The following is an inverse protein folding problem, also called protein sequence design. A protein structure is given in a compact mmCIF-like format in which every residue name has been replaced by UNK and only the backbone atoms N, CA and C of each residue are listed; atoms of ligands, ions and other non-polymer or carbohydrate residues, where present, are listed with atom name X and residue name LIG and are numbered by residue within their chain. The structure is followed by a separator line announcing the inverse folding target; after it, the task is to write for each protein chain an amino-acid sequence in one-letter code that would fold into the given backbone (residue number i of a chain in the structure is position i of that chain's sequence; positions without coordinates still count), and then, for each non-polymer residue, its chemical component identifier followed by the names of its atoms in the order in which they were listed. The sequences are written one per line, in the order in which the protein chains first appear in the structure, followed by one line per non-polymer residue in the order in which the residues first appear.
data_IF_341213303364
#
_entry.id   IF_341213303364
#
_cell.length_a   1.000
_cell.length_b   1.000
_cell.length_c   1.000
_cell.angle_alpha   90.00
_cell.angle_beta   90.00
_cell.angle_gamma   90.00
#
_symmetry.space_group_name_H-M   'P 1'
#
loop_
_entity.id
_entity.type
_entity.pdbx_description
1 polymer ?
#
# COMPACT_ATOMS: atom_id res chain seq x y z
N UNK A 1 24.16 28.47 -16.82
CA UNK A 1 24.18 26.89 -16.46
C UNK A 1 22.61 27.21 -15.53
N UNK A 2 22.77 25.91 -15.35
CA UNK A 2 21.59 25.70 -13.79
C UNK A 2 22.45 25.47 -12.66
N UNK A 3 21.52 25.60 -11.84
CA UNK A 3 22.21 25.03 -10.16
C UNK A 3 22.21 23.75 -9.92
N UNK A 4 21.57 22.96 -10.75
CA UNK A 4 21.15 22.05 -10.49
C UNK A 4 21.09 20.67 -11.85
N UNK A 5 22.29 19.72 -12.07
CA UNK A 5 21.78 18.92 -13.32
C UNK A 5 20.13 17.89 -12.57
N UNK A 6 19.89 17.86 -11.72
CA UNK A 6 18.71 17.35 -11.04
C UNK A 6 17.85 17.95 -10.42
N UNK A 7 16.82 18.17 -10.02
CA UNK A 7 15.82 18.94 -9.01
C UNK A 7 14.40 17.31 -8.89
N UNK A 8 14.74 16.94 -7.84
CA UNK A 8 13.49 16.95 -6.97
C UNK A 8 12.84 17.42 -6.26
N UNK A 9 11.56 16.95 -6.98
CA UNK A 9 10.02 17.80 -5.87
C UNK A 9 9.35 16.57 -5.08
N UNK A 10 9.69 16.21 -3.64
CA UNK A 10 9.26 15.48 -2.80
C UNK A 10 10.43 14.63 -2.60
N UNK A 11 10.27 14.24 -0.99
CA UNK A 11 11.43 13.44 -0.66
C UNK A 11 10.82 11.46 -0.47
N UNK A 12 9.62 11.84 -1.15
CA UNK A 12 8.68 10.25 -0.69
C UNK A 12 9.67 9.38 -1.48
N UNK A 13 9.07 7.95 -1.52
CA UNK A 13 10.36 6.56 -1.88
C UNK A 13 10.58 6.87 -3.54
N UNK A 14 9.49 7.16 -4.09
CA UNK A 14 10.24 7.58 -5.76
C UNK A 14 11.37 8.58 -5.94
N UNK A 15 11.19 9.94 -5.33
CA UNK A 15 11.88 11.01 -5.28
C UNK A 15 13.27 10.78 -4.63
N UNK A 16 12.57 10.10 -3.51
CA UNK A 16 14.49 9.50 -2.67
C UNK A 16 15.25 8.54 -3.70
N UNK A 17 14.67 8.16 -4.53
CA UNK A 17 15.85 7.06 -5.07
C UNK A 17 15.64 7.27 -6.81
N UNK A 18 15.09 8.38 -7.83
CA UNK A 18 15.45 9.75 -8.35
C UNK A 18 16.44 10.10 -7.80
N UNK A 19 16.55 10.81 -6.98
CA UNK A 19 18.12 11.73 -6.68
C UNK A 19 18.98 10.91 -6.22
N UNK A 20 19.02 9.64 -5.25
CA UNK A 20 20.13 9.05 -5.44
C UNK A 20 20.44 8.78 -6.87
N UNK A 21 19.70 7.62 -7.65
CA UNK A 21 20.00 7.50 -8.48
C UNK A 21 20.94 8.28 -9.70
N UNK A 22 20.50 9.56 -9.48
CA UNK A 22 20.75 10.21 -10.32
C UNK A 22 22.54 11.32 -9.96
N UNK A 23 22.45 10.99 -8.76
CA UNK A 23 24.04 11.05 -8.13
C UNK A 23 24.93 10.41 -7.84
N UNK A 24 24.53 9.25 -8.39
CA UNK A 24 25.25 7.84 -8.51
C UNK A 24 25.56 7.82 -10.03
N UNK A 25 25.07 8.94 -11.20
CA UNK A 25 25.53 9.13 -12.31
C UNK A 25 26.24 10.47 -12.18
N UNK A 26 27.29 11.15 -11.13
CA UNK A 26 27.66 12.30 -10.60
C UNK A 26 26.99 13.32 -11.10
N UNK A 27 25.85 13.39 -11.33
CA UNK A 27 24.92 14.62 -11.14
C UNK A 27 24.93 15.36 -10.03
N UNK A 28 24.60 16.28 -10.02
CA UNK A 28 24.64 17.68 -9.02
C UNK A 28 23.20 17.34 -8.94
N UNK A 29 22.21 16.88 -7.38
CA UNK A 29 21.09 16.77 -7.48
C UNK A 29 20.64 17.81 -5.80
N UNK A 30 19.30 18.32 -6.44
CA UNK A 30 18.51 18.56 -4.82
C UNK A 30 17.29 17.91 -4.62
N UNK A 31 16.79 17.77 -3.37
CA UNK A 31 15.28 17.47 -3.07
C UNK A 31 14.67 18.38 -2.86
N UNK A 32 13.49 19.16 -3.05
CA UNK A 32 12.97 19.81 -2.58
C UNK A 32 11.92 19.45 -1.56
N UNK A 33 11.80 19.37 0.10
CA UNK A 33 10.72 18.68 0.67
C UNK A 33 10.53 20.14 1.75
N UNK A 34 9.51 19.45 2.25
CA UNK A 34 8.68 20.43 3.61
C UNK A 34 9.47 19.99 4.45
N UNK A 35 10.01 20.78 5.70
CA UNK A 35 10.78 20.41 6.87
C UNK A 35 10.08 18.74 7.67
N UNK A 36 8.77 19.36 7.85
CA UNK A 36 8.38 17.98 8.87
C UNK A 36 8.22 16.79 7.94
N UNK A 37 8.18 16.84 6.50
CA UNK A 37 7.75 15.71 5.23
C UNK A 37 8.79 14.83 5.17
N UNK A 38 9.54 15.40 5.50
CA UNK A 38 11.25 14.10 5.10
C UNK A 38 10.95 12.79 4.97
N UNK A 39 11.23 12.51 3.76
CA UNK A 39 10.58 10.70 3.57
C UNK A 39 9.13 10.45 3.05
N UNK A 40 8.54 11.53 2.77
CA UNK A 40 6.89 11.98 2.72
C UNK A 40 5.81 11.14 3.04
N UNK A 41 4.68 11.14 2.87
CA UNK A 41 3.63 10.41 3.34
C UNK A 41 4.12 9.01 3.63
N UNK A 42 4.63 7.86 2.82
CA UNK A 42 5.06 6.89 3.29
C UNK A 42 5.48 6.95 4.75
N UNK A 43 6.56 7.46 4.83
CA UNK A 43 7.17 7.56 6.04
C UNK A 43 6.53 8.32 7.41
N UNK A 44 5.56 9.44 6.98
CA UNK A 44 5.11 10.37 8.13
C UNK A 44 3.56 10.24 8.32
N UNK A 45 2.96 10.15 7.20
CA UNK A 45 1.36 9.64 7.57
C UNK A 45 0.63 7.97 7.45
N UNK A 46 1.59 7.45 6.33
CA UNK A 46 0.69 6.44 5.71
C UNK A 46 1.54 5.07 6.00
N UNK A 47 2.35 4.53 5.05
CA UNK A 47 2.92 3.11 5.20
C UNK A 47 3.65 2.74 6.75
N UNK A 48 4.92 3.45 6.83
CA UNK A 48 5.24 3.08 7.73
C UNK A 48 4.68 3.13 9.17
N UNK A 49 4.00 4.57 9.02
CA UNK A 49 3.25 4.47 10.75
C UNK A 49 1.96 3.69 10.98
N UNK A 50 1.24 3.00 9.82
CA UNK A 50 0.54 2.33 9.44
C UNK A 50 0.84 0.52 9.83
N UNK A 51 1.80 -0.13 9.32
CA UNK A 51 2.58 -1.07 9.51
C UNK A 51 2.89 -1.10 10.86
N UNK A 52 3.75 -0.10 11.65
CA UNK A 52 4.15 0.28 12.86
C UNK A 52 2.81 0.31 14.12
N UNK A 53 1.59 0.66 13.62
CA UNK A 53 -0.21 0.87 14.48
C UNK A 53 0.08 -0.52 14.57
N UNK A 54 -0.02 -1.28 13.14
CA UNK A 54 -0.80 -2.52 13.27
C UNK A 54 0.55 -3.98 14.18
N UNK A 55 1.50 -3.35 14.04
CA UNK A 55 2.29 -4.41 14.72
C UNK A 55 2.26 -4.19 16.49
N UNK A 56 1.88 -3.20 16.79
CA UNK A 56 1.51 -2.35 18.03
C UNK A 56 0.88 -3.01 18.84
N UNK A 57 -0.51 -3.24 17.87
CA UNK A 57 -1.80 -4.43 17.83
C UNK A 57 -1.73 -5.13 18.01
N UNK A 58 -1.16 -6.26 17.25
CA UNK A 58 -0.70 -7.51 17.28
C UNK A 58 -0.11 -7.87 18.44
N UNK A 59 1.21 -7.50 18.89
CA UNK A 59 1.67 -7.59 19.85
C UNK A 59 0.60 -7.23 21.32
N UNK A 60 0.45 -6.01 21.51
CA UNK A 60 -0.31 -5.80 22.91
C UNK A 60 -1.54 -6.47 23.02
N UNK A 61 -2.74 -6.74 21.73
CA UNK A 61 -3.48 -7.66 21.94
C UNK A 61 -3.91 -9.07 22.01
N UNK A 62 -2.22 -9.58 21.69
CA UNK A 62 -2.03 -11.24 21.40
C UNK A 62 -2.67 -11.84 21.56
N UNK A 63 -3.42 -11.05 19.78
CA UNK A 63 -4.60 -11.84 19.08
C UNK A 63 -4.07 -13.04 18.19
N UNK A 64 -2.75 -13.26 17.71
CA UNK A 64 -1.97 -14.64 17.29
C UNK A 64 -1.92 -15.46 18.04
N UNK A 65 -1.84 -15.18 19.95
CA UNK A 65 -1.91 -16.40 20.63
C UNK A 65 -3.15 -16.94 21.26
N UNK A 66 -3.92 -16.29 20.95
CA UNK A 66 -5.96 -16.51 21.27
C UNK A 66 -6.28 -18.01 21.11
N UNK A 67 -5.75 -18.05 20.04
CA UNK A 67 -6.48 -19.93 19.58
C UNK A 67 -5.43 -20.89 20.53
N UNK A 68 -4.36 -20.68 20.80
CA UNK A 68 -3.67 -21.33 21.97
C UNK A 68 -3.48 -21.06 23.40
N UNK A 69 -4.06 -20.00 23.88
CA UNK A 69 -3.94 -19.38 25.15
C UNK A 69 -5.67 -19.24 25.67
N UNK A 70 -6.07 -19.23 24.59
CA UNK A 70 -7.59 -18.79 25.20
C UNK A 70 -8.13 -17.49 24.52
N UNK A 71 -9.54 -17.22 24.18
CA UNK A 71 -9.96 -15.88 23.59
C UNK A 71 -9.57 -14.89 24.94
N UNK A 72 -9.27 -15.32 25.80
CA UNK A 72 -9.19 -13.91 26.91
C UNK A 72 -7.65 -13.31 27.37
N UNK A 73 -6.75 -13.98 26.30
CA UNK A 73 -5.28 -13.53 26.22
C UNK A 73 -5.31 -12.34 25.78
N UNK A 74 -4.20 -12.17 26.47
CA UNK A 74 -4.05 -10.32 25.94
C UNK A 74 -2.60 -9.69 26.76
N UNK A 75 -1.50 -9.24 26.01
CA UNK A 75 -0.50 -8.64 26.63
C UNK A 75 -0.84 -7.42 27.53
N UNK A 76 -1.54 -7.13 27.46
CA UNK A 76 -1.97 -5.52 28.06
C UNK A 76 -3.45 -5.30 27.96
N UNK A 77 -4.59 -5.26 29.35
CA UNK A 77 -5.39 -5.39 29.46
C UNK A 77 -6.17 -3.88 28.95
N UNK A 78 -5.74 -2.39 28.87
CA UNK A 78 -6.20 -1.55 28.75
C UNK A 78 -5.27 -0.80 27.59
N UNK A 79 -5.23 -0.89 26.60
CA UNK A 79 -4.47 -0.54 25.43
C UNK A 79 -5.26 0.84 24.60
N UNK A 80 -4.23 1.88 25.38
CA UNK A 80 -4.32 3.17 24.89
C UNK A 80 -3.67 3.74 23.27
N UNK A 81 -4.44 4.80 22.98
CA UNK A 81 -3.83 5.44 21.89
C UNK A 81 -1.76 5.66 21.99
N UNK A 82 -1.95 6.18 23.28
CA UNK A 82 0.03 6.67 23.52
C UNK A 82 0.62 5.33 23.80
N UNK A 83 0.17 4.17 23.65
CA UNK A 83 0.78 2.73 23.75
C UNK A 83 0.80 2.33 22.38
N UNK A 84 -0.02 2.75 21.30
CA UNK A 84 -0.22 2.52 19.92
C UNK A 84 0.70 3.10 19.39
N UNK A 85 1.29 4.44 19.86
CA UNK A 85 2.02 5.47 18.69
C UNK A 85 3.32 5.94 19.43
N UNK A 86 3.57 5.24 20.31
CA UNK A 86 5.05 5.77 20.90
C UNK A 86 5.90 4.88 20.56
N UNK A 87 5.36 3.51 19.70
CA UNK A 87 6.22 2.74 19.06
C UNK A 87 6.41 3.47 17.63
N UNK A 88 5.16 3.90 16.73
CA UNK A 88 5.13 4.41 16.02
C UNK A 88 6.31 6.14 15.28
N UNK A 89 6.02 6.93 16.78
CA UNK A 89 6.80 7.67 17.00
C UNK A 89 8.45 7.69 16.81
N UNK A 90 9.16 6.48 17.67
CA UNK A 90 10.33 6.11 17.41
C UNK A 90 10.50 5.32 15.93
N UNK A 91 10.15 4.48 15.19
CA UNK A 91 10.15 4.15 13.82
C UNK A 91 10.23 5.41 13.16
N UNK A 92 9.44 6.25 12.89
CA UNK A 92 9.38 7.27 12.11
C UNK A 92 10.75 8.52 11.91
N UNK A 93 10.73 8.19 13.52
CA UNK A 93 12.10 9.05 13.70
C UNK A 93 13.61 8.72 13.02
N UNK A 94 13.64 7.34 13.25
CA UNK A 94 14.74 6.15 13.14
C UNK A 94 14.93 6.35 11.85
N UNK A 95 13.80 6.10 10.87
CA UNK A 95 13.98 5.99 9.24
C UNK A 95 13.79 7.13 8.87
N UNK A 96 13.33 8.56 9.57
CA UNK A 96 13.89 9.93 8.62
C UNK A 96 15.63 10.17 8.75
N UNK A 97 16.28 9.55 9.93
CA UNK A 97 17.66 9.62 9.58
C UNK A 97 18.00 8.89 8.95
N UNK A 98 18.04 7.58 8.89
CA UNK A 98 18.11 6.43 7.69
C UNK A 98 17.95 7.27 6.38
N UNK A 99 16.70 8.47 6.06
CA UNK A 99 16.45 8.62 4.62
C UNK A 99 17.54 10.10 4.60
N UNK A 100 17.59 10.77 5.24
CA UNK A 100 18.78 12.18 5.75
C UNK A 100 19.84 11.43 5.30
N UNK A 101 20.29 10.58 6.09
CA UNK A 101 21.71 10.19 5.36
C UNK A 101 21.99 9.29 4.75
N UNK A 102 21.30 8.16 4.21
CA UNK A 102 20.93 8.25 2.78
C UNK A 102 21.12 9.35 1.96
N UNK A 103 20.64 10.25 1.90
CA UNK A 103 20.84 11.66 0.75
C UNK A 103 21.85 12.16 1.13
N UNK A 104 22.53 12.44 2.00
CA UNK A 104 23.39 13.49 2.27
C UNK A 104 24.52 12.46 2.11
N UNK A 105 24.71 11.33 2.38
CA UNK A 105 25.84 10.56 1.88
C UNK A 105 26.30 10.47 0.28
N UNK A 106 25.12 10.47 0.11
CA UNK A 106 25.32 10.55 -1.89
C UNK A 106 25.39 12.07 -2.45
N UNK A 107 25.39 12.99 -1.51
CA UNK A 107 26.06 14.53 -2.07
C UNK A 107 24.76 15.01 -2.26
N UNK A 108 23.47 14.87 -1.91
CA UNK A 108 22.15 15.20 -2.54
C UNK A 108 21.94 15.89 -1.93
N UNK A 109 21.11 17.40 -1.92
CA UNK A 109 21.31 18.96 -1.68
C UNK A 109 19.92 18.38 -0.91
N UNK A 110 19.64 19.20 0.54
CA UNK A 110 17.71 18.86 0.77
C UNK A 110 17.77 20.40 0.83
N UNK A 111 16.76 21.07 -0.15
CA UNK A 111 16.19 22.62 -0.15
C UNK A 111 14.64 22.13 1.06
N UNK A 112 14.81 23.23 1.96
CA UNK A 112 13.37 23.04 2.65
C UNK A 112 12.95 24.00 2.18
N UNK A 113 11.75 23.36 2.04
CA UNK A 113 10.43 24.46 1.59
C UNK A 113 9.20 23.82 0.64
N UNK A 114 8.66 24.21 0.25
CA UNK A 114 7.62 24.05 -0.67
C UNK A 114 7.82 24.60 -2.43
N UNK A 115 7.88 23.59 -3.18
CA UNK A 115 8.53 24.09 -4.69
C UNK A 115 7.13 24.01 -5.24
N UNK A 116 7.36 24.86 -6.15
CA UNK A 116 6.20 25.78 -7.21
C UNK A 116 6.76 26.00 -8.70
N UNK A 117 6.64 25.46 -10.11
CA UNK A 117 7.04 26.03 -10.84
C UNK A 117 6.64 27.32 -11.37
N UNK A 118 7.48 27.93 -11.78
CA UNK A 118 8.09 29.14 -12.46
C UNK A 118 8.30 29.47 -13.87
N UNK A 119 8.77 27.82 -14.70
CA UNK A 119 8.95 27.93 -15.80
C UNK A 119 9.79 26.32 -15.96
N UNK A 120 9.46 25.45 -16.94
CA UNK A 120 10.20 24.13 -17.25
C UNK A 120 11.35 23.67 -16.66
N UNK A 121 12.21 24.84 -16.35
CA UNK A 121 13.40 24.52 -16.23
C UNK A 121 13.92 25.54 -14.40
N UNK A 122 12.69 25.98 -13.95
CA UNK A 122 12.63 26.58 -12.66
C UNK A 122 11.76 26.56 -12.22
N UNK A 123 11.77 26.64 -10.78
CA UNK A 123 11.41 26.36 -9.35
C UNK A 123 11.30 27.37 -8.42
N UNK A 124 10.32 27.74 -7.93
CA UNK A 124 10.53 28.75 -6.58
C UNK A 124 10.62 27.56 -5.49
N UNK A 125 11.15 28.03 -4.39
CA UNK A 125 10.76 27.49 -3.03
C UNK A 125 10.66 28.15 -1.69
N UNK A 126 9.36 28.49 -1.47
CA UNK A 126 8.89 28.75 -0.24
C UNK A 126 9.47 28.34 1.09
N UNK A 127 10.09 28.39 1.96
CA UNK A 127 10.26 28.08 2.98
C UNK A 127 9.09 28.06 4.23
N UNK A 128 8.36 28.89 4.00
CA UNK A 128 6.92 29.02 4.76
C UNK A 128 7.45 30.43 5.91
N UNK A 129 8.62 30.69 6.02
CA UNK A 129 9.29 31.85 6.65
C UNK A 129 9.00 33.27 5.98
N UNK A 130 9.17 33.19 5.06
CA UNK A 130 8.61 34.27 4.02
C UNK A 130 10.01 34.64 2.94
N UNK A 131 10.89 33.36 2.96
CA UNK A 131 12.34 33.59 2.11
C UNK A 131 11.90 32.54 0.48
N UNK A 132 11.16 32.93 0.30
CA UNK A 132 11.36 32.53 -1.62
C UNK A 132 12.75 32.44 -2.35
N UNK A 133 13.26 31.19 -2.02
CA UNK A 133 14.14 30.65 -3.41
C UNK A 133 14.27 30.62 -4.77
N UNK A 134 14.62 30.97 -5.89
CA UNK A 134 14.75 30.72 -7.34
C UNK A 134 15.65 29.39 -7.00
N UNK A 135 15.43 28.00 -8.23
CA UNK A 135 16.38 26.99 -8.24
C UNK A 135 16.09 26.77 -9.53
N UNK A 136 17.13 26.39 -10.24
CA UNK A 136 17.03 25.99 -11.59
C UNK A 136 17.79 24.51 -11.69
N UNK A 137 16.66 23.94 -12.37
CA UNK A 137 17.63 22.73 -12.96
C UNK A 137 17.48 22.13 -14.67
N UNK A 138 18.26 21.05 -14.89
CA UNK A 138 18.65 21.25 -16.46
C UNK A 138 17.23 19.57 -16.54
N UNK A 139 16.79 19.28 -15.26
CA UNK A 139 15.55 18.13 -15.21
C UNK A 139 15.06 17.79 -13.90
N UNK A 140 13.67 17.71 -14.08
CA UNK A 140 12.83 17.75 -12.68
C UNK A 140 12.25 16.56 -12.68
N UNK A 141 12.09 15.93 -11.61
CA UNK A 141 11.27 15.01 -11.29
C UNK A 141 10.29 15.51 -9.78
N UNK A 142 8.79 15.47 -10.80
CA UNK A 142 7.65 15.52 -9.94
C UNK A 142 7.83 14.09 -8.67
N UNK A 143 7.66 13.89 -7.42
CA UNK A 143 7.51 12.79 -6.46
C UNK A 143 7.03 13.39 -5.49
N UNK A 144 5.57 14.14 -5.77
CA UNK A 144 4.76 15.04 -4.79
C UNK A 144 4.27 14.13 -3.94
N UNK A 145 3.49 13.00 -4.72
CA UNK A 145 2.46 11.83 -4.02
C UNK A 145 1.10 12.22 -4.16
N UNK A 146 0.61 11.64 -2.99
CA UNK A 146 -1.14 11.92 -2.84
C UNK A 146 -1.45 12.81 -1.11
N UNK A 147 -2.10 12.99 -1.32
CA UNK A 147 -3.59 13.08 -0.11
C UNK A 147 -4.91 12.42 -0.20
N UNK A 148 -5.45 12.15 1.18
CA UNK A 148 -6.83 11.63 1.71
C UNK A 148 -7.80 12.66 0.42
N UNK A 149 -8.51 11.98 0.01
CA UNK A 149 -9.58 12.97 -0.46
C UNK A 149 -10.46 13.46 0.62
N UNK A 150 -11.15 14.64 0.35
CA UNK A 150 -11.82 15.75 1.33
C UNK A 150 -12.97 15.91 0.53
N UNK A 151 -14.26 15.38 0.32
CA UNK A 151 -15.16 15.64 -0.49
C UNK A 151 -16.08 17.22 0.30
N UNK A 152 -16.55 18.07 -0.08
CA UNK A 152 -17.34 18.63 0.72
C UNK A 152 -19.11 18.21 0.84
N UNK A 153 -19.04 17.15 1.19
CA UNK A 153 -20.64 16.44 1.83
C UNK A 153 -20.02 15.74 2.92
N UNK A 154 -18.39 16.17 3.20
CA UNK A 154 -18.42 15.03 4.70
C UNK A 154 -17.40 16.58 5.92
N UNK A 155 -18.22 16.42 6.83
CA UNK A 155 -17.41 17.57 7.97
C UNK A 155 -16.89 16.79 8.58
N UNK A 156 -14.93 17.31 7.65
CA UNK A 156 -14.26 16.90 8.92
C UNK A 156 -14.19 18.11 9.85
N UNK A 157 -13.88 17.10 10.80
CA UNK A 157 -13.49 18.17 12.53
C UNK A 157 -12.22 18.11 12.35
N UNK A 158 -11.34 17.07 12.06
CA UNK A 158 -10.16 16.32 12.46
C UNK A 158 -9.77 15.53 14.04
N UNK A 159 -11.02 15.32 14.42
CA UNK A 159 -11.38 14.40 15.90
C UNK A 159 -12.19 13.78 16.08
N UNK A 160 -13.66 13.53 15.06
CA UNK A 160 -14.36 12.86 15.19
C UNK A 160 -14.66 12.39 13.71
N UNK A 161 -14.43 12.97 12.44
CA UNK A 161 -14.79 12.73 11.15
C UNK A 161 -13.13 13.04 10.38
N UNK A 162 -12.61 12.13 10.65
CA UNK A 162 -10.58 11.58 10.31
C UNK A 162 -10.79 11.13 8.86
N UNK A 163 -9.76 11.62 8.14
CA UNK A 163 -9.19 10.42 7.23
C UNK A 163 -8.19 9.57 7.47
N UNK A 164 -7.15 9.02 6.71
CA UNK A 164 -6.44 7.91 7.20
C UNK A 164 -4.75 8.77 7.77
N UNK A 165 -4.42 10.23 7.95
CA UNK A 165 -3.72 10.66 7.98
C UNK A 165 -4.00 11.25 9.26
N UNK A 166 -4.72 11.64 9.39
CA UNK A 166 -5.96 11.88 10.94
C UNK A 166 -5.77 10.31 12.15
N UNK A 167 -5.73 9.28 11.54
CA UNK A 167 -5.97 8.08 12.89
C UNK A 167 -4.66 8.58 13.60
N UNK A 168 -3.50 8.86 13.28
CA UNK A 168 -2.37 8.76 14.47
C UNK A 168 -2.41 9.61 15.04
N UNK A 169 -3.41 10.69 15.41
CA UNK A 169 -3.67 11.81 16.26
C UNK A 169 -4.80 11.58 16.79
N UNK A 170 -5.96 10.61 16.94
CA UNK A 170 -6.52 10.05 17.83
C UNK A 170 -6.41 10.14 19.21
N UNK A 171 -7.02 10.41 20.17
CA UNK A 171 -7.07 10.92 20.92
C UNK A 171 -7.26 9.75 22.24
N UNK A 172 -8.11 8.93 21.90
CA UNK A 172 -8.17 7.39 22.43
C UNK A 172 -8.98 6.29 21.47
N UNK A 173 -8.71 5.33 21.73
CA UNK A 173 -9.59 3.96 21.02
C UNK A 173 -10.90 3.98 21.00
N UNK A 174 -11.50 4.59 19.75
CA UNK A 174 -13.03 4.63 19.59
C UNK A 174 -13.96 3.06 19.70
N UNK A 175 -14.83 3.50 20.89
CA UNK A 175 -15.56 2.22 21.09
C UNK A 175 -16.34 1.98 19.68
N UNK A 176 -16.75 2.95 18.92
CA UNK A 176 -17.53 2.59 17.51
C UNK A 176 -17.15 3.29 16.36
N UNK A 177 -16.62 2.86 15.10
CA UNK A 177 -16.37 3.47 14.22
C UNK A 177 -16.93 2.81 12.87
N UNK A 178 -17.01 4.12 11.98
CA UNK A 178 -17.64 4.11 10.48
C UNK A 178 -16.37 3.96 9.81
N UNK A 179 -16.05 3.52 8.80
CA UNK A 179 -14.58 2.98 7.63
C UNK A 179 -15.62 3.61 6.08
N UNK A 180 -15.38 4.25 5.78
CA UNK A 180 -16.29 4.69 4.27
C UNK A 180 -15.06 4.63 3.08
N UNK A 181 -15.34 3.53 2.88
CA UNK A 181 -14.34 2.65 1.52
C UNK A 181 -13.91 1.38 1.73
N UNK A 182 -13.53 0.53 1.38
CA UNK A 182 -13.57 -0.36 1.48
C UNK A 182 -12.27 -1.08 0.41
N UNK A 183 -11.38 0.04 0.15
CA UNK A 183 -10.37 -0.22 -0.52
C UNK A 183 -9.17 -0.94 0.61
N UNK A 184 -7.51 -0.68 0.28
CA UNK A 184 -6.70 -1.12 1.03
C UNK A 184 -6.41 -0.35 2.27
N UNK A 185 -6.70 0.81 2.20
CA UNK A 185 -6.49 1.73 3.59
C UNK A 185 -7.99 1.43 4.72
N UNK A 186 -9.02 1.58 3.74
CA UNK A 186 -10.20 1.05 5.17
C UNK A 186 -10.42 -0.26 5.26
N UNK A 187 -9.73 -1.16 4.85
CA UNK A 187 -9.92 -2.57 5.23
C UNK A 187 -8.69 -2.47 5.89
N UNK A 188 -7.64 -2.15 5.81
CA UNK A 188 -6.53 -2.46 7.10
C UNK A 188 -6.78 -1.48 8.22
N UNK A 189 -7.42 -0.71 8.18
CA UNK A 189 -7.70 -0.14 9.47
C UNK A 189 -8.87 -0.56 10.52
N UNK A 190 -10.00 -0.96 9.39
CA UNK A 190 -11.50 -1.43 9.93
C UNK A 190 -10.57 -2.54 10.40
N UNK A 191 -9.91 -4.03 9.78
CA UNK A 191 -9.00 -5.07 11.38
C UNK A 191 -8.50 -4.67 11.91
N UNK A 192 -7.66 -3.58 11.87
CA UNK A 192 -6.88 -3.18 13.32
C UNK A 192 -7.64 -2.36 14.12
N UNK A 193 -9.18 -2.06 14.23
CA UNK A 193 -9.68 -1.50 15.11
C UNK A 193 -11.22 -2.54 15.67
N UNK A 194 -10.92 -3.78 14.68
CA UNK A 194 -11.33 -4.59 15.12
C UNK A 194 -10.97 -5.60 15.94
N UNK A 195 -9.67 -5.60 15.51
CA UNK A 195 -8.95 -6.21 16.53
C UNK A 195 -8.66 -5.32 18.37
N UNK A 196 -8.44 -4.38 18.35
CA UNK A 196 -8.88 -3.77 19.24
C UNK A 196 -10.02 -3.62 20.02
N UNK A 197 -11.28 -4.41 19.20
CA UNK A 197 -12.16 -4.44 20.20
C UNK A 197 -13.64 -3.41 19.58
N UNK A 198 -13.15 -2.43 18.75
CA UNK A 198 -14.05 -1.17 18.71
C UNK A 198 -15.03 -2.24 17.63
N UNK A 199 -16.49 -1.58 17.68
CA UNK A 199 -17.08 -1.79 16.61
C UNK A 199 -17.47 -1.06 15.58
N UNK A 200 -16.67 -1.96 14.11
CA UNK A 200 -16.49 -1.15 13.01
C UNK A 200 -17.65 -1.73 12.33
N UNK A 201 -17.79 -0.64 11.50
CA UNK A 201 -19.37 -0.76 10.13
C UNK A 201 -18.25 -0.28 9.41
N UNK A 202 -18.30 -1.16 8.00
CA UNK A 202 -17.62 -0.87 6.75
C UNK A 202 -18.47 -0.44 5.81
N UNK A 203 -18.78 0.79 5.33
CA UNK A 203 -19.52 0.93 4.03
C UNK A 203 -18.70 0.89 2.92
N UNK A 204 -19.53 0.53 1.77
CA UNK A 204 -18.92 0.46 0.25
C UNK A 204 -19.82 0.38 -0.71
N UNK A 205 -19.62 1.55 -1.83
CA UNK A 205 -20.85 1.86 -2.73
C UNK A 205 -20.81 0.28 -4.00
N UNK A 206 -19.66 -0.37 -4.03
CA UNK A 206 -19.24 -1.50 -4.57
C UNK A 206 -20.16 -2.70 -3.84
N UNK A 207 -19.85 -3.88 -4.57
CA UNK A 207 -20.89 -5.35 -4.22
C UNK A 207 -19.79 -5.79 -3.63
N UNK A 208 -18.55 -5.46 -3.25
CA UNK A 208 -17.03 -6.31 -2.78
C UNK A 208 -16.08 -5.38 -2.20
N UNK A 209 -15.19 -6.06 -1.46
CA UNK A 209 -14.04 -5.09 -0.88
C UNK A 209 -12.80 -5.80 -1.51
N UNK A 210 -11.85 -4.59 -2.07
CA UNK A 210 -10.76 -5.41 -2.32
C UNK A 210 -10.91 -5.68 -3.83
N UNK A 211 -11.66 -5.71 -5.01
CA UNK A 211 -12.16 -6.01 -5.88
C UNK A 211 -11.02 -6.63 -7.28
N UNK A 212 -9.64 -6.25 -6.84
CA UNK A 212 -8.74 -6.33 -7.46
C UNK A 212 -8.13 -7.39 -7.12
N UNK A 213 -8.36 -8.13 -5.32
CA UNK A 213 -7.56 -9.71 -5.24
C UNK A 213 -8.72 -10.20 -5.54
N UNK A 214 -8.07 -11.83 -5.56
CA UNK A 214 -8.74 -12.71 -5.40
C UNK A 214 -9.89 -13.14 -4.85
N UNK A 215 -10.84 -13.76 -4.92
CA UNK A 215 -12.86 -13.52 -4.57
C UNK A 215 -12.37 -14.31 -3.28
N UNK A 216 -11.96 -15.79 -3.72
CA UNK A 216 -11.30 -16.77 -2.45
C UNK A 216 -11.03 -15.89 -1.46
N UNK A 217 -9.82 -15.69 -1.46
CA UNK A 217 -8.94 -14.65 -0.30
C UNK A 217 -9.90 -13.78 0.35
N UNK A 218 -10.35 -12.52 -0.50
CA UNK A 218 -11.39 -11.50 -0.10
C UNK A 218 -12.35 -12.16 1.05
N UNK A 219 -13.27 -13.09 0.28
CA UNK A 219 -13.77 -13.88 1.28
C UNK A 219 -13.87 -14.26 2.47
N UNK A 220 -12.31 -14.92 2.50
CA UNK A 220 -11.67 -15.71 3.70
C UNK A 220 -11.47 -14.55 4.65
N UNK A 221 -10.80 -13.41 4.48
CA UNK A 221 -10.63 -12.41 5.29
C UNK A 221 -12.02 -11.66 5.76
N UNK A 222 -13.05 -11.49 4.79
CA UNK A 222 -14.19 -10.84 5.23
C UNK A 222 -14.98 -11.73 6.43
N UNK A 223 -15.11 -13.37 6.04
CA UNK A 223 -15.32 -13.90 7.29
C UNK A 223 -14.47 -13.92 8.54
N UNK A 224 -13.30 -13.74 8.59
CA UNK A 224 -12.79 -13.55 9.73
C UNK A 224 -13.30 -12.16 10.69
N UNK A 225 -13.47 -11.39 9.56
CA UNK A 225 -13.73 -9.80 10.02
C UNK A 225 -15.22 -10.21 10.45
N UNK A 226 -15.99 -10.62 10.12
CA UNK A 226 -17.30 -11.21 10.73
C UNK A 226 -16.95 -11.44 12.02
N UNK A 227 -16.20 -12.25 12.23
CA UNK A 227 -16.07 -13.09 13.64
C UNK A 227 -15.38 -11.92 14.52
N UNK A 228 -14.79 -10.93 14.12
CA UNK A 228 -14.78 -10.10 15.03
C UNK A 228 -15.81 -8.95 15.05
N UNK A 229 -17.17 -9.67 14.62
CA UNK A 229 -18.26 -8.07 14.77
C UNK A 229 -18.20 -7.17 13.53
N UNK A 230 -17.17 -7.01 12.67
CA UNK A 230 -17.40 -6.31 11.67
C UNK A 230 -18.44 -5.84 10.86
N UNK A 231 -19.06 -5.35 10.56
CA UNK A 231 -20.74 -4.86 9.83
C UNK A 231 -20.04 -4.44 8.57
N UNK A 232 -20.22 -4.90 7.28
CA UNK A 232 -20.66 -4.49 6.24
C UNK A 232 -21.74 -4.12 4.92
N UNK A 233 -21.57 -2.91 4.48
CA UNK A 233 -22.68 -2.39 3.95
C UNK A 233 -22.20 -2.11 2.74
N UNK A 234 -22.27 -3.27 2.15
CA UNK A 234 -21.68 -3.06 0.17
C UNK A 234 -23.05 -2.66 -0.17
N UNK A 235 -22.77 -1.89 -1.48
CA UNK A 235 -23.67 -1.60 -2.54
C UNK A 235 -24.30 -0.39 -1.92
N UNK A 236 -24.32 0.14 -1.06
CA UNK A 236 -24.20 1.85 -0.55
C UNK A 236 -23.77 2.92 -0.31
N UNK A 237 -24.27 3.78 -0.61
CA UNK A 237 -22.81 4.93 -0.72
C UNK A 237 -23.33 5.76 0.20
N UNK A 238 -21.99 6.22 0.85
CA UNK A 238 -22.66 7.81 1.70
C UNK A 238 -23.08 8.94 1.23
N UNK A 239 -23.83 9.69 2.09
CA UNK A 239 -24.98 11.18 1.01
C UNK A 239 -23.76 12.01 1.92
N UNK A 240 -23.69 12.04 3.26
CA UNK A 240 -23.15 12.54 4.59
C UNK A 240 -22.82 12.37 5.48
N UNK A 241 -21.61 12.89 5.78
CA UNK A 241 -21.29 12.62 7.02
C UNK A 241 -21.24 14.29 8.29
N UNK A 242 -21.94 13.65 9.33
CA UNK A 242 -21.80 15.21 10.29
C UNK A 242 -21.09 14.82 11.52
N UNK A 243 -20.18 15.92 12.03
CA UNK A 243 -19.28 15.60 12.85
C UNK A 243 -20.24 16.31 14.07
N UNK A 244 -19.98 15.92 15.39
CA UNK A 244 -21.28 15.97 16.66
C UNK A 244 -20.27 15.94 17.93
N UNK A 245 -20.35 17.26 18.79
CA UNK A 245 -19.47 16.72 20.00
C UNK A 245 -18.90 15.93 20.30
N UNK A 246 -19.61 14.80 20.30
CA UNK A 246 -19.05 13.42 21.02
C UNK A 246 -19.33 12.18 19.76
N UNK A 247 -18.94 12.58 18.91
CA UNK A 247 -18.94 11.71 17.91
C UNK A 247 -19.52 11.91 16.41
N UNK A 248 -19.86 10.91 15.37
CA UNK A 248 -20.28 11.59 14.07
C UNK A 248 -21.32 10.74 13.87
N UNK A 249 -22.46 11.63 12.71
CA UNK A 249 -23.19 10.55 12.07
C UNK A 249 -23.36 10.44 10.34
N UNK A 250 -23.29 9.38 10.09
CA UNK A 250 -23.27 8.99 8.92
C UNK A 250 -24.12 8.53 8.32
N UNK A 251 -24.94 9.39 7.02
CA UNK A 251 -26.11 9.54 6.34
C UNK A 251 -25.72 8.83 5.01
N UNK A 252 -26.20 7.42 5.04
CA UNK A 252 -26.13 6.91 3.52
C UNK A 252 -27.34 7.47 2.37
N UNK A 253 -27.13 7.13 1.37
CA UNK A 253 -28.28 7.67 0.42
C UNK A 253 -29.64 6.76 0.23
N UNK A 254 -29.03 5.61 1.22
CA UNK A 254 -30.92 5.17 1.43
C UNK A 254 -31.21 5.49 2.37
N UNK A 255 -30.83 6.54 2.82
CA UNK A 255 -31.81 7.56 4.34
C UNK A 255 -31.48 6.95 5.30
N UNK A 256 -30.75 5.51 5.28
CA UNK A 256 -29.66 5.08 7.06
C UNK A 256 -28.98 5.99 7.36
N UNK A 257 -29.22 6.00 8.28
CA UNK A 257 -28.03 6.79 9.71
C UNK A 257 -27.23 6.48 10.86
N UNK A 258 -25.95 6.04 11.02
CA UNK A 258 -24.98 5.46 11.39
C UNK A 258 -24.01 5.90 12.16
N UNK A 259 -24.68 6.15 13.42
CA UNK A 259 -23.80 6.80 14.67
C UNK A 259 -22.55 5.94 15.18
N UNK A 260 -21.80 6.97 15.03
CA UNK A 260 -20.08 6.49 15.68
C UNK A 260 -19.45 7.50 16.37
N UNK A 261 -18.77 6.89 16.90
CA UNK A 261 -17.59 7.99 18.24
C UNK A 261 -16.08 8.22 17.36
N UNK A 262 -16.18 7.51 15.82
CA UNK A 262 -15.61 8.14 14.69
C UNK A 262 -15.92 7.70 13.61
N UNK A 263 -15.59 8.38 12.66
CA UNK A 263 -15.74 8.12 11.07
C UNK A 263 -14.68 8.40 10.23
N UNK A 264 -13.47 6.63 9.84
CA UNK A 264 -12.82 7.33 8.80
C UNK A 264 -12.88 7.22 7.46
N UNK A 265 -12.82 7.81 6.72
CA UNK A 265 -13.41 8.25 5.83
C UNK A 265 -11.88 7.84 4.67
N UNK A 266 -11.86 6.83 4.18
CA UNK A 266 -11.16 6.11 3.58
C UNK A 266 -11.16 6.17 1.88
N UNK A 267 -12.32 6.42 1.20
CA UNK A 267 -12.67 6.64 -0.34
C UNK A 267 -12.08 7.04 -1.00
N UNK A 268 -10.85 7.38 -1.11
CA UNK A 268 -9.68 7.71 -2.73
C UNK A 268 -8.76 8.47 -1.74
N UNK A 269 -8.31 8.60 -2.64
CA UNK A 269 -6.71 9.70 -2.88
C UNK A 269 -6.67 10.46 -4.01
N UNK A 270 -5.50 11.76 -3.86
CA UNK A 270 -5.63 12.83 -4.61
C UNK A 270 -4.50 13.41 -5.15
N UNK A 271 -3.91 13.62 -6.25
CA UNK A 271 -2.44 13.65 -6.36
C UNK A 271 -1.96 15.03 -5.65
N UNK A 272 -0.97 15.17 -5.33
CA UNK A 272 -0.77 16.72 -4.88
C UNK A 272 -0.37 17.66 -5.98
N UNK A 273 -0.74 17.87 -6.58
CA UNK A 273 -0.67 18.88 -7.81
C UNK A 273 -1.41 20.40 -7.77
N UNK A 274 -2.03 20.66 -6.70
CA UNK A 274 -2.63 21.74 -6.33
C UNK A 274 -1.78 22.87 -5.97
N UNK A 275 -1.68 23.71 -6.41
CA UNK A 275 -0.11 24.77 -6.21
C UNK A 275 0.99 24.42 -6.32
N UNK A 276 1.34 23.82 -7.40
CA UNK A 276 2.64 22.87 -7.89
C UNK A 276 3.07 24.07 -9.19
N UNK A 277 1.59 24.36 -9.58
CA UNK A 277 2.07 25.55 -10.67
C UNK A 277 2.40 25.30 -12.15
N UNK A 278 1.77 23.87 -12.39
CA UNK A 278 1.44 22.83 -13.21
C UNK A 278 2.04 23.59 -14.74
N UNK A 279 1.05 24.81 -15.22
CA UNK A 279 0.78 25.86 -16.57
C UNK A 279 1.99 26.04 -16.43
N UNK A 280 2.45 26.87 -15.56
CA UNK A 280 4.16 27.65 -15.61
C UNK A 280 4.96 26.67 -16.06
N UNK A 281 4.76 25.66 -16.32
CA UNK A 281 6.15 24.35 -16.66
C UNK A 281 4.87 23.54 -17.51
N UNK A 282 3.97 23.68 -18.68
CA UNK A 282 3.33 23.32 -19.73
C UNK A 282 3.01 21.88 -19.47
N UNK A 283 2.44 21.67 -18.40
CA UNK A 283 1.86 20.67 -17.48
C UNK A 283 0.35 20.85 -16.94
N UNK A 284 -0.50 19.73 -16.97
CA UNK A 284 -1.80 19.99 -16.05
C UNK A 284 -1.56 18.13 -15.71
N UNK A 285 -2.58 18.91 -14.90
CA UNK A 285 -3.18 17.17 -14.16
C UNK A 285 -4.52 17.01 -14.68
N UNK A 286 -5.18 15.62 -14.30
CA UNK A 286 -6.33 15.35 -14.63
C UNK A 286 -6.87 15.87 -13.47
N UNK A 287 -8.83 15.20 -13.55
CA UNK A 287 -9.72 15.36 -12.70
C UNK A 287 -9.59 15.11 -10.78
N UNK A 288 -8.44 14.27 -10.80
CA UNK A 288 -7.79 13.54 -9.61
C UNK A 288 -6.14 14.35 -9.35
N UNK A 289 -6.19 15.34 -9.63
CA UNK A 289 -4.59 15.74 -9.71
C UNK A 289 -3.43 14.83 -10.08
N UNK A 290 -3.39 13.43 -11.04
CA UNK A 290 -2.09 12.95 -11.56
C UNK A 290 -2.01 13.52 -12.75
N UNK A 291 -0.67 13.19 -12.87
CA UNK A 291 0.33 13.32 -14.02
C UNK A 291 0.53 12.61 -14.93
N UNK A 292 0.42 12.81 -16.19
CA UNK A 292 0.50 11.78 -17.19
C UNK A 292 1.67 11.65 -18.09
N UNK A 293 1.91 10.39 -17.66
CA UNK A 293 3.76 9.56 -18.30
C UNK A 293 3.76 8.72 -19.36
N UNK A 294 4.95 8.89 -19.69
CA UNK A 294 5.23 7.87 -20.73
C UNK A 294 5.97 5.96 -19.86
N UNK A 295 5.83 5.26 -20.77
CA UNK A 295 7.04 4.11 -20.08
C UNK A 295 8.82 4.63 -19.41
N UNK A 296 8.79 5.69 -19.41
CA UNK A 296 10.18 6.08 -18.50
C UNK A 296 9.75 6.87 -17.65
N UNK A 297 8.45 7.51 -17.40
CA UNK A 297 7.95 8.07 -16.22
C UNK A 297 7.60 9.68 -17.17
N UNK A 298 8.33 9.97 -18.07
CA UNK A 298 8.54 11.23 -18.75
C UNK A 298 7.32 11.58 -19.04
N UNK A 299 6.83 12.95 -18.57
CA UNK A 299 6.06 13.62 -19.17
C UNK A 299 5.65 14.14 -20.08
N UNK A 300 4.30 14.66 -21.16
CA UNK A 300 4.33 16.14 -22.20
C UNK A 300 5.74 16.88 -22.26
N UNK A 301 6.62 17.14 -21.20
CA UNK A 301 7.86 18.09 -21.29
C UNK A 301 8.77 17.47 -21.11
N UNK A 302 9.90 17.25 -22.08
CA UNK A 302 10.74 16.13 -22.07
C UNK A 302 11.86 16.29 -21.22
N UNK A 303 11.96 17.70 -20.33
CA UNK A 303 12.67 17.64 -19.07
C UNK A 303 12.04 17.46 -18.09
N UNK A 304 10.68 17.26 -17.61
CA UNK A 304 10.25 16.58 -16.53
C UNK A 304 9.76 15.17 -16.46
N UNK A 305 9.88 14.97 -15.45
CA UNK A 305 9.19 13.67 -14.70
C UNK A 305 8.33 13.72 -14.03
N UNK A 306 7.24 12.64 -13.97
CA UNK A 306 6.61 12.08 -12.72
C UNK A 306 6.77 10.79 -12.18
N UNK A 307 6.67 10.67 -10.89
CA UNK A 307 7.05 9.13 -10.66
C UNK A 307 6.38 9.14 -8.87
N UNK A 308 5.99 7.82 -8.56
CA UNK A 308 4.78 7.61 -7.32
C UNK A 308 3.76 7.72 -7.31
N UNK A 309 2.77 7.99 -6.40
CA UNK A 309 1.42 8.43 -6.34
C UNK A 309 0.62 9.22 -6.89
N UNK A 310 1.74 9.96 -7.31
CA UNK A 310 1.03 11.30 -8.04
C UNK A 310 0.91 10.88 -9.82
N UNK A 311 1.34 10.39 -10.26
CA UNK A 311 0.70 9.36 -11.57
C UNK A 311 -0.18 8.55 -11.59
N UNK A 312 -0.63 8.12 -10.26
CA UNK A 312 -1.61 7.32 -9.95
C UNK A 312 -1.58 5.84 -10.18
N UNK A 313 -1.98 4.73 -10.23
CA UNK A 313 -1.93 3.08 -9.87
C UNK A 313 -0.71 2.92 -10.92
N UNK A 314 0.31 1.79 -10.06
CA UNK A 314 0.10 0.60 -8.79
C UNK A 314 0.06 1.60 -7.43
N UNK A 315 0.82 2.95 -6.67
CA UNK A 315 0.33 3.45 -5.65
C UNK A 315 1.13 2.82 -4.52
N UNK A 316 2.13 2.27 -5.25
CA UNK A 316 3.27 1.42 -3.99
C UNK A 316 4.23 1.75 -3.98
N UNK A 317 4.83 2.03 -2.20
CA UNK A 317 6.00 2.24 -2.17
C UNK A 317 7.22 1.88 -2.78
N UNK A 318 6.97 0.37 -2.90
CA UNK A 318 8.41 -0.02 -3.92
C UNK A 318 8.08 0.27 -5.09
N UNK A 319 7.60 -0.01 -6.14
CA UNK A 319 7.11 0.81 -7.22
C UNK A 319 7.76 2.15 -7.20
N UNK A 320 6.83 2.73 -6.60
CA UNK A 320 7.41 4.14 -6.79
C UNK A 320 8.93 4.03 -6.64
N UNK A 321 9.47 3.54 -5.75
CA UNK A 321 11.02 3.62 -5.60
C UNK A 321 11.70 3.08 -6.74
N UNK A 322 11.38 2.30 -7.78
CA UNK A 322 11.84 1.72 -9.38
C UNK A 322 11.56 2.89 -10.15
N UNK A 323 10.05 2.79 -10.34
CA UNK A 323 9.80 4.59 -11.48
C UNK A 323 11.06 5.80 -11.07
N UNK A 324 11.03 5.67 -9.59
CA UNK A 324 12.45 6.78 -9.68
C UNK A 324 13.51 6.67 -10.11
N UNK A 325 13.79 5.45 -9.79
CA UNK A 325 15.59 4.92 -10.48
C UNK A 325 15.18 5.05 -11.78
N UNK A 326 14.21 4.69 -12.82
CA UNK A 326 13.83 4.05 -13.91
C UNK A 326 13.61 5.84 -14.63
N UNK A 327 13.13 6.67 -14.15
CA UNK A 327 13.00 7.75 -14.34
C UNK A 327 14.36 8.54 -14.19
N UNK A 328 15.18 8.69 -13.51
CA UNK A 328 16.47 9.33 -13.36
C UNK A 328 17.49 8.74 -14.02
N UNK A 329 17.47 7.03 -14.30
CA UNK A 329 18.60 6.99 -15.50
C UNK A 329 17.82 7.14 -16.68
N UNK A 330 17.00 7.54 -17.35
CA UNK A 330 16.45 7.57 -18.44
C UNK A 330 16.78 9.31 -18.73
N UNK A 331 16.72 9.97 -18.31
CA UNK A 331 16.76 11.40 -17.47
C UNK A 331 18.24 11.90 -18.01
N UNK A 332 19.10 10.71 -17.91
CA UNK A 332 20.60 10.98 -18.56
C UNK A 332 21.12 9.75 -19.15
N UNK A 333 20.12 8.80 -20.41
CA UNK A 333 20.91 8.78 -21.27
C UNK A 333 20.80 6.79 -20.96
N UNK A 334 20.42 6.28 -19.74
CA UNK A 334 20.62 5.11 -19.40
C UNK A 334 19.12 4.38 -19.81
N UNK A 335 18.70 3.67 -20.52
CA UNK A 335 17.53 3.40 -20.93
C UNK A 335 17.24 1.85 -20.60
N UNK A 336 16.57 1.63 -19.26
CA UNK A 336 16.07 0.49 -18.32
C UNK A 336 14.69 0.81 -18.52
N UNK A 337 13.77 -0.06 -18.77
CA UNK A 337 12.23 -0.48 -18.75
C UNK A 337 12.06 -0.88 -17.17
N UNK A 338 11.09 -0.69 -16.51
CA UNK A 338 10.44 -2.00 -15.68
C UNK A 338 10.69 -3.26 -16.21
N UNK A 339 10.79 -4.06 -15.67
CA UNK A 339 10.37 -5.42 -15.72
C UNK A 339 9.47 -6.12 -15.81
N UNK A 340 8.88 -6.68 -16.80
CA UNK A 340 8.18 -7.38 -17.19
C UNK A 340 7.26 -8.45 -15.96
N UNK A 341 8.44 -8.37 -15.10
CA UNK A 341 7.96 -9.77 -14.27
C UNK A 341 6.55 -8.89 -12.64
N UNK A 342 5.79 -9.71 -12.94
CA UNK A 342 4.76 -9.30 -12.07
C UNK A 342 4.91 -8.48 -10.46
N UNK A 343 4.15 -7.49 -10.63
CA UNK A 343 4.65 -6.95 -9.07
C UNK A 343 3.41 -7.60 -8.26
N UNK A 344 4.23 -7.88 -6.86
CA UNK A 344 3.48 -8.33 -5.70
C UNK A 344 2.57 -7.09 -5.00
N UNK A 345 1.79 -7.02 -4.26
CA UNK A 345 0.79 -6.46 -3.80
C UNK A 345 0.47 -7.20 -2.29
N UNK A 346 1.13 -6.39 -1.01
CA UNK A 346 0.80 -6.54 0.39
C UNK A 346 -0.17 -5.90 0.23
N UNK A 347 -1.37 -6.34 1.18
CA UNK A 347 -2.20 -5.62 2.28
C UNK A 347 -1.83 -6.23 3.69
N UNK A 348 -1.81 -5.17 4.63
CA UNK A 348 -1.56 -5.30 6.32
C UNK A 348 -2.92 -5.42 6.62
N UNK A 349 -3.72 -6.09 6.27
CA UNK A 349 -4.63 -6.29 7.32
C UNK A 349 -4.25 -6.91 8.62
N UNK A 350 -5.39 -7.53 9.01
CA UNK A 350 -4.88 -8.62 10.22
C UNK A 350 -6.33 -9.48 9.90
N UNK A 351 -5.58 -11.09 9.80
CA UNK A 351 -4.69 -11.51 9.20
C UNK A 351 -4.11 -10.23 7.58
N UNK A 352 -3.16 -10.41 7.23
CA UNK A 352 -2.44 -10.22 5.85
C UNK A 352 -3.22 -10.57 4.77
N UNK A 353 -3.30 -10.15 3.67
CA UNK A 353 -3.35 -10.74 2.10
C UNK A 353 -2.15 -10.33 1.40
N UNK A 354 -1.42 -11.56 0.68
CA UNK A 354 -0.87 -10.77 -0.41
C UNK A 354 -0.46 -11.31 -1.81
N UNK A 355 -0.34 -10.89 -2.75
CA UNK A 355 -1.06 -11.57 -4.07
C UNK A 355 0.47 -11.00 -5.25
N UNK A 356 1.08 -11.79 -6.43
CA UNK A 356 1.87 -11.59 -7.55
C UNK A 356 0.72 -12.29 -8.46
N UNK A 357 0.79 -12.14 -9.78
CA UNK A 357 0.20 -12.42 -10.93
C UNK A 357 -1.23 -12.45 -11.08
N UNK A 358 -2.07 -12.83 -11.84
CA UNK A 358 -3.42 -12.67 -12.31
C UNK A 358 -4.18 -13.27 -10.79
N UNK A 359 -5.84 -12.92 -11.05
CA UNK A 359 -6.66 -13.80 -10.36
C UNK A 359 -7.39 -14.48 -10.96
N UNK A 360 -8.12 -15.54 -10.59
CA UNK A 360 -9.09 -16.46 -10.94
C UNK A 360 -10.37 -15.82 -11.91
N UNK A 361 -10.79 -15.03 -11.62
CA UNK A 361 -11.99 -13.70 -12.16
C UNK A 361 -10.87 -13.34 -13.72
N UNK A 362 -9.75 -12.68 -13.49
CA UNK A 362 -8.88 -12.21 -14.95
C UNK A 362 -8.61 -13.36 -15.95
N UNK A 363 -8.47 -14.68 -15.08
CA UNK A 363 -7.96 -15.39 -16.23
C UNK A 363 -9.26 -15.96 -16.85
N UNK A 364 -10.62 -16.54 -16.26
CA UNK A 364 -11.67 -16.51 -16.44
C UNK A 364 -12.40 -15.55 -17.32
N UNK A 365 -11.85 -14.34 -17.19
CA UNK A 365 -12.32 -13.73 -18.39
C UNK A 365 -11.77 -13.65 -19.50
N UNK A 366 -10.30 -13.48 -19.12
CA UNK A 366 -9.39 -13.80 -20.47
C UNK A 366 -9.68 -15.21 -21.87
N UNK A 367 -9.96 -16.18 -21.06
CA UNK A 367 -10.35 -17.37 -21.13
C UNK A 367 -9.25 -18.44 -21.27
N UNK A 368 -8.11 -17.86 -20.37
CA UNK A 368 -7.07 -18.68 -20.14
C UNK A 368 -7.53 -20.21 -19.32
N UNK A 369 -6.81 -20.94 -19.75
CA UNK A 369 -7.02 -22.45 -18.75
C UNK A 369 -5.94 -22.06 -17.56
N UNK A 370 -6.40 -22.68 -16.66
CA UNK A 370 -5.63 -22.82 -15.44
C UNK A 370 -6.09 -23.72 -14.35
N UNK A 371 -5.34 -24.03 -13.62
CA UNK A 371 -5.77 -25.32 -12.70
C UNK A 371 -5.24 -24.62 -11.06
N UNK A 372 -5.93 -24.97 -9.99
CA UNK A 372 -5.91 -24.20 -8.44
C UNK A 372 -5.27 -25.24 -8.28
N UNK A 373 -3.97 -24.85 -7.28
CA UNK A 373 -3.42 -25.39 -6.17
C UNK A 373 -3.61 -24.90 -4.62
N UNK A 374 -4.07 -25.41 -3.76
CA UNK A 374 -4.75 -24.67 -2.57
C UNK A 374 -3.93 -25.50 -1.73
N UNK A 375 -3.17 -24.95 -0.40
CA UNK A 375 -2.75 -25.23 0.94
C UNK A 375 -2.76 -24.03 1.86
N UNK A 376 -3.78 -24.95 3.02
CA UNK A 376 -4.51 -24.54 4.40
C UNK A 376 -3.22 -24.14 5.42
N UNK A 377 -3.29 -23.54 5.89
CA UNK A 377 -2.44 -23.41 7.25
C UNK A 377 -2.26 -24.29 7.96
N UNK A 378 -4.16 -24.63 8.14
CA UNK A 378 -4.53 -25.64 9.43
C UNK A 378 -3.90 -27.17 9.37
N UNK A 379 -3.13 -27.15 7.90
CA UNK A 379 -3.02 -28.48 7.53
C UNK A 379 -1.24 -28.44 7.40
N UNK A 380 -0.59 -27.17 8.11
CA UNK A 380 0.42 -27.19 7.88
C UNK A 380 1.29 -27.04 9.22
N UNK A 381 2.40 -27.88 10.00
CA UNK A 381 2.48 -28.29 11.42
C UNK A 381 3.05 -26.54 11.37
N UNK A 382 3.69 -25.67 11.02
CA UNK A 382 3.51 -24.29 11.09
C UNK A 382 2.57 -23.72 11.78
N UNK A 383 1.67 -23.60 10.62
CA UNK A 383 0.61 -23.04 10.89
C UNK A 383 -0.19 -22.79 12.13
N UNK A 384 -0.16 -24.70 12.94
CA UNK A 384 -0.25 -24.67 13.71
C UNK A 384 0.61 -24.36 15.32
N UNK A 385 1.47 -24.39 14.84
CA UNK A 385 2.56 -23.72 15.96
C UNK A 385 1.97 -22.03 16.09
N UNK A 386 2.29 -21.61 15.02
CA UNK A 386 1.90 -20.02 15.42
C UNK A 386 0.42 -19.92 15.77
N UNK A 387 -0.49 -21.16 15.65
CA UNK A 387 -1.88 -20.73 15.77
C UNK A 387 -2.70 -19.80 14.77
N UNK A 388 -2.30 -20.11 13.57
CA UNK A 388 -3.14 -19.93 12.62
C UNK A 388 -3.47 -20.81 11.55
N UNK A 389 -5.13 -20.87 11.97
CA UNK A 389 -5.89 -22.21 11.36
C UNK A 389 -6.86 -21.31 10.11
N UNK A 390 -6.58 -19.62 9.95
CA UNK A 390 -7.40 -19.19 8.81
C UNK A 390 -6.55 -19.58 7.58
N UNK A 391 -5.34 -18.92 7.38
CA UNK A 391 -4.05 -19.10 6.28
C UNK A 391 -4.01 -19.68 4.96
N UNK A 392 -4.19 -19.36 4.38
CA UNK A 392 -4.11 -20.18 2.95
C UNK A 392 -3.42 -19.97 1.95
N UNK A 393 -2.49 -20.32 0.95
CA UNK A 393 -1.96 -19.89 -0.19
C UNK A 393 -2.49 -20.51 -1.36
N UNK A 394 -2.76 -20.05 -2.63
CA UNK A 394 -3.55 -20.22 -3.67
C UNK A 394 -2.45 -20.07 -4.67
N UNK A 395 -2.16 -21.34 -5.46
CA UNK A 395 -1.52 -21.24 -6.93
C UNK A 395 -2.84 -21.28 -7.76
N UNK A 396 -2.26 -20.56 -8.89
CA UNK A 396 -2.58 -20.65 -10.44
C UNK A 396 -2.02 -20.75 -11.26
N UNK A 397 -1.65 -22.33 -11.73
CA UNK A 397 -0.91 -22.95 -12.31
C UNK A 397 -1.39 -22.98 -14.03
N UNK A 398 -0.92 -23.09 -15.03
CA UNK A 398 -1.01 -22.70 -16.21
C UNK A 398 -0.83 -24.26 -16.57
N UNK A 399 -1.90 -25.33 -17.29
CA UNK A 399 -1.83 -26.32 -18.07
C UNK A 399 -0.72 -27.29 -18.92
N UNK A 400 -0.49 -25.94 -19.49
CA UNK A 400 0.12 -26.32 -20.54
C UNK A 400 1.51 -26.41 -20.57
N UNK A 401 1.74 -24.93 -19.92
CA UNK A 401 3.24 -24.92 -19.85
C UNK A 401 3.94 -25.18 -18.46
N UNK A 402 3.06 -25.14 -17.45
CA UNK A 402 3.01 -25.46 -16.34
C UNK A 402 3.45 -24.03 -15.20
N UNK A 403 3.73 -23.26 -15.99
CA UNK A 403 3.99 -21.74 -15.38
C UNK A 403 2.99 -21.33 -14.42
N UNK A 404 3.71 -20.31 -13.34
CA UNK A 404 2.55 -20.04 -12.64
C UNK A 404 1.87 -18.64 -12.98
N UNK A 405 1.16 -18.47 -13.23
CA UNK A 405 -0.06 -17.54 -13.48
C UNK A 405 -0.40 -16.53 -12.21
N UNK A 406 -0.61 -16.83 -11.52
CA UNK A 406 -0.56 -15.93 -10.02
C UNK A 406 -0.45 -16.94 -8.87
N UNK A 407 -0.26 -15.77 -7.43
CA UNK A 407 0.02 -16.47 -6.34
C UNK A 407 -0.48 -15.97 -5.41
N UNK A 408 -1.65 -16.11 -4.59
CA UNK A 408 -2.29 -15.55 -3.51
C UNK A 408 -2.25 -16.22 -2.22
N UNK A 409 -1.93 -15.31 -1.44
CA UNK A 409 -1.65 -15.68 0.13
C UNK A 409 -2.38 -14.78 1.17
N UNK A 410 -3.38 -15.32 1.94
CA UNK A 410 -3.69 -14.92 2.98
C UNK A 410 -3.49 -15.20 4.69
N UNK A 411 -3.09 -14.59 5.24
CA UNK A 411 -2.81 -15.37 6.76
C UNK A 411 -1.41 -14.77 7.20
N UNK A 412 -0.74 -15.41 8.22
CA UNK A 412 0.30 -14.67 8.78
C UNK A 412 1.23 -14.52 7.94
N UNK A 413 2.35 -13.89 7.97
CA UNK A 413 3.38 -13.52 6.87
C UNK A 413 3.18 -13.63 5.69
N UNK A 414 1.68 -13.45 5.06
CA UNK A 414 2.00 -13.20 3.38
C UNK A 414 2.38 -12.68 2.63
N UNK A 415 2.55 -11.26 3.08
CA UNK A 415 3.36 -10.46 2.48
C UNK A 415 5.32 -10.30 2.38
N UNK A 416 5.63 -11.63 3.44
CA UNK A 416 6.80 -12.12 2.98
C UNK A 416 6.93 -13.41 2.24
N UNK A 417 5.98 -14.30 2.54
CA UNK A 417 5.92 -15.72 1.68
C UNK A 417 5.56 -15.55 -0.24
N UNK A 418 4.99 -14.21 -0.51
CA UNK A 418 4.70 -13.59 -1.75
C UNK A 418 5.60 -13.99 -2.51
N UNK A 419 6.95 -13.82 -2.08
CA UNK A 419 8.25 -13.42 -2.62
C UNK A 419 8.90 -14.91 -2.89
N UNK A 420 8.68 -15.41 -2.44
CA UNK A 420 8.71 -16.71 -3.27
C UNK A 420 8.30 -17.12 -4.64
N UNK A 421 7.09 -17.08 -4.79
CA UNK A 421 5.99 -17.08 -5.89
C UNK A 421 6.65 -15.90 -6.70
N UNK A 422 6.89 -14.85 -6.25
CA UNK A 422 7.69 -13.78 -7.23
C UNK A 422 8.48 -14.16 -8.17
N UNK A 423 9.91 -15.14 -6.82
CA UNK A 423 10.95 -15.26 -7.94
C UNK A 423 11.07 -16.66 -8.77
N UNK A 424 10.19 -17.27 -8.66
CA UNK A 424 9.56 -18.18 -9.05
C UNK A 424 9.03 -18.00 -11.01
N UNK A 425 8.18 -16.71 -10.97
CA UNK A 425 7.59 -15.95 -11.60
C UNK A 425 8.43 -15.73 -12.58
N UNK A 426 9.25 -14.60 -11.62
CA UNK A 426 10.37 -13.78 -12.36
C UNK A 426 11.28 -14.01 -13.14
N UNK A 427 11.89 -15.91 -13.26
CA UNK A 427 12.73 -16.82 -13.39
C UNK A 427 12.52 -17.52 -14.44
N UNK A 428 10.84 -17.39 -14.71
CA UNK A 428 10.16 -18.19 -16.00
C UNK A 428 10.11 -19.37 -15.11
N UNK A 429 10.26 -19.80 -14.17
CA UNK A 429 9.76 -21.09 -13.43
C UNK A 429 8.75 -21.67 -13.61
N UNK A 430 8.29 -23.07 -13.14
CA UNK A 430 7.39 -23.75 -13.38
C UNK A 430 6.89 -24.25 -12.12
N UNK A 431 5.86 -24.53 -11.75
CA UNK A 431 5.30 -25.18 -10.76
C UNK A 431 6.44 -26.78 -10.24
N UNK A 432 6.45 -27.25 -10.90
CA UNK A 432 7.70 -28.63 -10.80
C UNK A 432 8.75 -27.65 -10.36
N UNK A 433 9.43 -26.84 -9.77
CA UNK A 433 10.21 -26.10 -9.07
C UNK A 433 9.63 -26.19 -7.55
N UNK A 434 8.66 -25.76 -7.75
CA UNK A 434 8.18 -25.99 -5.97
C UNK A 434 7.71 -27.55 -5.45
N UNK A 435 7.58 -28.57 -6.67
CA UNK A 435 7.20 -29.89 -6.34
C UNK A 435 8.55 -30.12 -5.80
N UNK A 436 9.71 -30.28 -6.24
CA UNK A 436 11.05 -30.88 -6.02
C UNK A 436 11.69 -29.78 -5.39
N UNK A 437 11.43 -29.21 -5.42
CA UNK A 437 12.16 -28.33 -3.59
C UNK A 437 11.91 -28.72 -2.24
N UNK A 438 13.02 -28.81 -1.59
CA UNK A 438 13.08 -29.01 -0.49
C UNK A 438 13.05 -27.88 0.46
N UNK A 439 11.73 -27.60 1.47
CA UNK A 439 11.21 -26.27 1.87
C UNK A 439 12.09 -26.71 3.58
N UNK A 440 12.69 -25.86 4.54
CA UNK A 440 12.40 -26.27 5.96
C UNK A 440 11.76 -26.24 6.37
N UNK A 441 11.36 -27.46 7.31
CA UNK A 441 10.55 -27.73 8.19
C UNK A 441 10.79 -27.68 9.61
N UNK A 442 9.40 -27.29 10.58
CA UNK A 442 8.31 -26.45 9.93
C UNK A 442 8.47 -24.94 9.64
N UNK A 443 7.93 -24.73 8.17
CA UNK A 443 7.77 -23.53 7.96
C UNK A 443 6.44 -22.91 7.41
N UNK A 444 6.07 -22.35 6.94
CA UNK A 444 4.57 -21.59 6.24
C UNK A 444 5.25 -21.82 4.74
N UNK A 445 6.56 -21.85 4.41
CA UNK A 445 7.18 -21.93 3.10
C UNK A 445 6.88 -23.52 2.59
N UNK A 446 6.71 -24.38 3.23
CA UNK A 446 5.69 -25.42 3.02
C UNK A 446 4.84 -25.52 2.04
N UNK A 447 3.77 -24.74 2.03
CA UNK A 447 2.77 -24.43 1.46
C UNK A 447 2.21 -24.10 -0.04
N UNK A 448 3.97 -23.39 -0.52
CA UNK A 448 4.10 -23.26 -1.76
C UNK A 448 3.88 -25.49 -2.12
N UNK A 449 4.50 -26.02 -1.86
CA UNK A 449 5.32 -27.46 -2.09
C UNK A 449 3.73 -28.07 -1.91
N UNK A 450 2.73 -27.86 -0.78
CA UNK A 450 1.72 -28.23 -0.69
C UNK A 450 0.48 -27.81 -1.97
N UNK A 451 0.50 -27.02 -2.35
CA UNK A 451 -0.33 -26.20 -2.92
C UNK A 451 0.32 -26.83 -4.53
N UNK A 452 1.17 -26.49 -4.67
CA UNK A 452 1.97 -27.31 -5.77
C UNK A 452 1.88 -28.52 -6.04
N UNK A 453 1.65 -30.03 -5.71
CA UNK A 453 1.48 -30.89 -5.69
C UNK A 453 -0.05 -31.06 -5.57
N UNK A 454 -0.72 -30.58 -4.95
CA UNK A 454 -2.57 -30.15 -5.21
C UNK A 454 -3.04 -29.85 -6.52
N UNK A 455 -2.15 -29.04 -7.02
CA UNK A 455 -2.26 -28.60 -8.98
C UNK A 455 -2.27 -29.40 -9.61
N UNK A 456 -1.28 -30.24 -9.41
CA UNK A 456 -0.53 -31.46 -10.27
C UNK A 456 -0.98 -32.55 -10.32
N UNK A 457 -1.34 -32.78 -9.01
CA UNK A 457 -2.34 -34.00 -8.98
C UNK A 457 -3.70 -33.95 -9.99
N UNK A 458 -4.51 -32.46 -9.47
CA UNK A 458 -5.73 -32.44 -10.28
C UNK A 458 -5.20 -32.37 -12.05
N UNK A 459 -4.16 -31.77 -12.68
CA UNK A 459 -3.73 -31.84 -13.81
C UNK A 459 -3.54 -33.11 -14.54
N UNK A 460 -3.13 -33.81 -13.39
CA UNK A 460 -2.62 -35.31 -13.49
C UNK A 460 -4.19 -36.37 -14.08
N UNK A 461 -4.97 -35.98 -13.31
CA UNK A 461 -6.24 -36.44 -13.13
C UNK A 461 -6.92 -35.97 -14.15
N UNK A 462 -7.10 -35.10 -15.15
CA UNK A 462 -7.57 -34.28 -16.08
C UNK A 462 -6.84 -34.97 -16.73
N UNK A 463 -5.82 -35.02 -17.30
CA UNK A 463 -4.88 -36.08 -18.43
C UNK A 463 -5.23 -37.49 -18.60
N UNK A 464 -5.04 -38.52 -17.40
CA UNK A 464 -5.82 -39.65 -17.30
C UNK A 464 -7.46 -39.57 -18.23
N UNK A 465 -7.86 -38.80 -17.58
CA UNK A 465 -9.70 -38.80 -18.17
C UNK A 465 -9.74 -38.43 -19.52
N UNK A 466 -9.01 -38.09 -20.16
CA UNK A 466 -8.78 -36.87 -21.96
C UNK A 466 -7.84 -37.92 -22.69
N UNK A 467 -7.07 -39.38 -22.38
CA UNK A 467 -6.54 -40.24 -23.39
C UNK A 467 -7.23 -41.48 -23.01
#
# INVERSE_FOLDING_TARGET
MHDYDLLVIGSGPGGQKAAIAAAKLDRRVAVVERPDMLGGVCLNTGTIPSKTLRQAILYLTGVDQREIYGQSYRVKDEITIADLTARTSHVVTRENDVVRSQLVRNHVAIIAGTGRFTGPGEVEVDDGKGRIRKVSAEKIVIATGTCPARPPSVDFDDKTVIDSDGLIHLERVPRSMVVVGAGVIGIEYASMFATLGTKVTVVERRDRMLEFCDLEVVEALKYHLRDLAVTFRFGESVGSVEARPEGAITVLRSGKKIPADTVLYSAGRQGMTAGLGLEAAGLSADDRGRIKVDEFYRTDVPSIYAVGDVIGFPALAATSMEQGRIAANHAFGETRALSDTPQPIGIYSIPEISFVGQTEDQLTEACIPFEVGVSRYRELARGQIVGDSYGVLKLLVSPDDRKLLGVHVFGTSATELIHIGQAVMGCGGTVDYLVDAVFNYPTLAESYKVAALDATNKMRAVTRLSG
#
